data_IF_908553377675
#
_entry.id   IF_908553377675
#
_cell.length_a   1.000
_cell.length_b   1.000
_cell.length_c   1.000
_cell.angle_alpha   90.00
_cell.angle_beta   90.00
_cell.angle_gamma   90.00
#
_symmetry.space_group_name_H-M   'P 1'
#
loop_
_entity.id
_entity.type
_entity.pdbx_description
1 polymer ?
#
# COMPACT_ATOMS: atom_id res chain seq x y z
N UNK A 1 17.63 -29.91 -8.77
CA UNK A 1 16.19 -29.01 -8.23
C UNK A 1 15.86 -28.05 -9.69
N UNK A 2 15.61 -28.96 -10.90
CA UNK A 2 15.63 -28.14 -12.14
C UNK A 2 14.07 -27.16 -12.49
N UNK A 3 13.33 -27.85 -12.21
CA UNK A 3 12.03 -27.34 -11.82
C UNK A 3 11.93 -26.17 -11.41
N UNK A 4 12.44 -25.96 -9.96
CA UNK A 4 12.69 -24.83 -9.29
C UNK A 4 13.36 -23.49 -9.86
N UNK A 5 14.35 -23.51 -10.06
CA UNK A 5 15.32 -23.03 -10.96
C UNK A 5 14.67 -22.44 -12.37
N UNK A 6 14.17 -23.03 -13.02
CA UNK A 6 13.33 -22.65 -14.33
C UNK A 6 11.90 -21.62 -13.89
N UNK A 7 11.18 -21.88 -12.63
CA UNK A 7 9.98 -21.55 -12.30
C UNK A 7 10.69 -19.84 -11.48
N UNK A 8 11.61 -20.02 -10.74
CA UNK A 8 11.98 -18.95 -10.60
C UNK A 8 12.63 -17.65 -11.61
N UNK A 9 13.26 -18.37 -12.46
CA UNK A 9 13.53 -17.32 -13.92
C UNK A 9 12.87 -16.63 -14.68
N UNK A 10 11.63 -17.58 -14.62
CA UNK A 10 10.19 -16.68 -15.24
C UNK A 10 9.80 -15.86 -14.28
N UNK A 11 9.59 -16.24 -13.33
CA UNK A 11 9.03 -15.09 -12.36
C UNK A 11 9.54 -13.89 -12.13
N UNK A 12 10.66 -13.88 -12.32
CA UNK A 12 11.47 -12.39 -11.72
C UNK A 12 11.83 -12.26 -13.58
N UNK A 13 11.12 -12.65 -14.69
CA UNK A 13 11.06 -11.84 -15.54
C UNK A 13 12.74 -12.09 -16.65
N UNK A 14 13.26 -13.31 -15.94
CA UNK A 14 14.73 -13.42 -16.73
C UNK A 14 14.20 -13.79 -18.28
N UNK A 15 15.12 -13.64 -19.35
CA UNK A 15 15.18 -14.11 -20.51
C UNK A 15 15.47 -15.69 -20.48
N UNK A 16 14.88 -16.28 -21.63
CA UNK A 16 14.56 -17.83 -21.48
C UNK A 16 15.73 -18.43 -21.31
N UNK A 17 16.87 -18.04 -22.15
CA UNK A 17 18.04 -18.71 -22.95
C UNK A 17 18.92 -18.24 -21.12
N UNK A 18 18.23 -17.42 -20.16
CA UNK A 18 19.00 -17.53 -19.11
C UNK A 18 19.73 -18.05 -18.24
N UNK A 19 21.19 -18.23 -18.27
CA UNK A 19 21.48 -19.26 -17.01
C UNK A 19 21.81 -18.76 -15.63
N UNK A 20 21.26 -17.28 -15.36
CA UNK A 20 21.32 -16.43 -14.67
C UNK A 20 20.67 -17.82 -13.27
N UNK A 21 21.36 -17.94 -12.32
CA UNK A 21 20.35 -18.83 -10.90
C UNK A 21 20.59 -16.95 -10.24
N UNK A 22 18.89 -16.72 -9.49
CA UNK A 22 19.44 -15.86 -8.62
C UNK A 22 20.44 -16.22 -7.27
N UNK A 23 21.08 -16.15 -7.25
CA UNK A 23 22.45 -16.06 -6.27
C UNK A 23 22.12 -14.93 -5.22
N UNK A 24 21.30 -14.07 -5.28
CA UNK A 24 21.20 -13.01 -4.11
C UNK A 24 19.95 -13.01 -4.12
N UNK A 25 19.58 -13.77 -2.84
CA UNK A 25 18.19 -13.46 -2.33
C UNK A 25 17.36 -12.22 -2.18
N UNK A 26 18.21 -11.48 -2.19
CA UNK A 26 17.59 -9.47 -1.88
C UNK A 26 17.09 -9.02 -3.27
N UNK A 27 18.00 -9.44 -4.32
CA UNK A 27 17.59 -8.80 -5.49
C UNK A 27 16.58 -9.46 -6.30
N UNK A 28 16.31 -11.12 -5.69
CA UNK A 28 15.16 -11.95 -5.82
C UNK A 28 14.13 -11.19 -5.67
N UNK A 29 13.89 -11.40 -3.86
CA UNK A 29 12.51 -10.56 -3.27
C UNK A 29 12.69 -9.24 -3.95
N UNK A 30 13.37 -7.95 -4.17
CA UNK A 30 13.38 -6.87 -4.58
C UNK A 30 12.05 -7.19 -6.14
N UNK A 31 12.38 -8.28 -6.72
CA UNK A 31 12.00 -8.63 -8.20
C UNK A 31 10.46 -8.99 -7.81
N UNK A 32 10.45 -9.93 -7.02
CA UNK A 32 9.04 -10.92 -6.29
C UNK A 32 8.11 -10.23 -5.52
N UNK A 33 8.97 -9.21 -4.44
CA UNK A 33 7.68 -8.80 -2.98
C UNK A 33 7.68 -7.57 -3.41
N UNK A 34 6.68 -7.19 -3.28
CA UNK A 34 6.38 -5.74 -3.18
C UNK A 34 5.90 -5.16 -2.43
N UNK A 35 5.99 -4.51 -2.05
CA UNK A 35 5.36 -4.13 -0.42
C UNK A 35 5.02 -2.37 -1.02
N UNK A 36 3.88 -2.22 -0.64
CA UNK A 36 3.11 -0.87 -0.15
C UNK A 36 2.47 -0.06 1.39
N UNK A 37 3.17 0.78 1.43
CA UNK A 37 2.09 1.45 3.19
C UNK A 37 1.52 2.71 2.26
N UNK A 38 0.12 2.52 2.66
CA UNK A 38 -1.11 3.41 2.30
C UNK A 38 -1.28 4.41 3.31
N UNK A 39 -0.55 5.39 3.67
CA UNK A 39 -0.47 6.39 4.58
C UNK A 39 -1.72 7.05 4.67
N UNK A 40 -2.76 7.74 5.42
CA UNK A 40 -3.59 9.07 5.47
C UNK A 40 -2.62 9.78 6.38
N UNK A 41 -3.72 10.90 6.78
CA UNK A 41 -3.81 12.06 7.71
C UNK A 41 -3.83 11.95 8.82
N UNK A 42 -4.51 10.48 9.13
CA UNK A 42 -4.54 9.54 10.71
C UNK A 42 -3.22 8.60 10.65
N UNK A 43 -2.64 8.38 10.07
CA UNK A 43 -1.43 7.45 9.95
C UNK A 43 -0.14 8.03 10.95
N UNK A 44 0.12 7.47 11.58
CA UNK A 44 1.84 7.72 12.10
C UNK A 44 3.11 7.87 11.09
N UNK A 45 4.03 8.26 11.43
CA UNK A 45 5.24 8.68 11.20
C UNK A 45 5.83 7.04 11.71
N UNK A 46 5.65 6.79 13.24
CA UNK A 46 6.01 5.61 13.94
C UNK A 46 5.60 4.38 12.25
N UNK A 47 4.30 4.28 12.33
CA UNK A 47 4.01 3.04 11.38
C UNK A 47 4.00 3.00 9.85
N UNK A 48 4.49 4.23 9.38
CA UNK A 48 5.20 3.98 8.11
C UNK A 48 6.69 3.95 8.29
N UNK A 49 7.44 4.28 9.34
CA UNK A 49 8.63 4.24 9.48
C UNK A 49 9.08 2.59 9.22
N UNK A 50 8.12 1.79 10.40
CA UNK A 50 8.36 0.53 10.78
C UNK A 50 8.25 0.10 9.24
N UNK A 51 7.11 0.07 8.17
CA UNK A 51 6.82 -0.71 6.79
C UNK A 51 7.95 -0.39 6.41
N UNK A 52 8.71 0.54 6.15
CA UNK A 52 9.71 1.37 5.56
C UNK A 52 11.05 -0.08 5.83
N UNK A 53 11.58 0.06 7.08
CA UNK A 53 12.50 -0.55 7.54
C UNK A 53 12.11 -2.04 7.42
N UNK A 54 11.32 -2.14 7.68
CA UNK A 54 10.73 -3.73 7.20
C UNK A 54 11.29 -4.36 5.68
N UNK A 55 10.68 -3.28 4.93
CA UNK A 55 11.15 -3.50 3.64
C UNK A 55 12.26 -3.78 3.05
N UNK A 56 13.10 -2.87 3.58
CA UNK A 56 14.35 -2.58 3.82
C UNK A 56 15.32 -4.00 4.45
N UNK A 57 14.77 -4.27 5.79
CA UNK A 57 15.42 -5.72 6.06
C UNK A 57 15.24 -7.02 5.38
N UNK A 58 14.25 -6.80 4.07
CA UNK A 58 13.58 -7.99 3.49
C UNK A 58 14.13 -7.80 1.58
N UNK A 59 14.89 -6.43 1.73
CA UNK A 59 14.85 -6.08 0.17
C UNK A 59 13.57 -5.92 -0.87
N UNK A 60 12.34 -5.76 -0.37
CA UNK A 60 11.53 -5.64 -1.07
C UNK A 60 10.91 -4.76 -1.91
N UNK A 61 10.47 -4.40 -3.20
CA UNK A 61 10.04 -3.27 -3.85
C UNK A 61 9.29 -2.42 -3.06
N UNK A 62 9.38 -1.33 -2.39
CA UNK A 62 8.61 -0.53 -1.29
C UNK A 62 8.06 0.53 -2.04
N UNK A 63 6.59 1.09 -2.16
CA UNK A 63 5.75 2.36 -1.86
C UNK A 63 5.38 2.64 -0.93
N UNK A 64 5.79 3.44 -1.05
CA UNK A 64 5.21 4.56 0.05
C UNK A 64 4.53 5.76 -0.45
N UNK A 65 2.80 5.77 -0.31
CA UNK A 65 1.80 6.11 -0.78
C UNK A 65 1.51 6.90 0.11
N UNK A 66 1.46 8.24 0.28
CA UNK A 66 -0.10 9.39 0.71
C UNK A 66 -1.41 9.19 0.13
N UNK A 67 -2.17 8.60 0.44
CA UNK A 67 -3.73 8.53 0.32
C UNK A 67 -4.97 9.63 0.27
N UNK A 68 -4.28 10.34 1.17
CA UNK A 68 -4.79 11.55 1.72
C UNK A 68 -5.79 12.42 0.30
N UNK A 69 -5.05 12.64 -0.78
CA UNK A 69 -5.25 13.28 -2.07
C UNK A 69 -6.58 12.54 -2.64
N UNK A 70 -6.51 10.95 -2.64
CA UNK A 70 -7.83 10.06 -3.47
C UNK A 70 -8.94 10.11 -2.21
N UNK A 71 -8.43 10.07 -0.95
CA UNK A 71 -9.60 10.25 0.14
C UNK A 71 -10.69 11.39 -0.05
N UNK A 72 -9.70 12.58 -0.34
CA UNK A 72 -10.18 14.08 -0.21
C UNK A 72 -11.13 13.81 -1.72
N UNK A 73 -10.49 13.39 -2.36
CA UNK A 73 -11.57 13.09 -4.21
C UNK A 73 -12.47 12.47 -3.80
N UNK A 74 -12.37 11.29 -3.64
CA UNK A 74 -13.87 10.55 -3.01
C UNK A 74 -14.85 11.44 -1.94
N UNK A 75 -14.48 11.61 -1.15
CA UNK A 75 -15.04 12.49 -0.47
C UNK A 75 -16.08 14.03 -1.04
N UNK A 76 -15.01 14.75 -1.64
CA UNK A 76 -15.58 15.78 -2.62
C UNK A 76 -16.74 15.19 -3.67
N UNK A 77 -16.76 14.31 -4.02
CA UNK A 77 -17.75 14.23 -5.08
C UNK A 77 -18.52 13.24 -4.44
N UNK A 78 -18.69 12.24 -3.54
CA UNK A 78 -19.98 12.13 -2.34
C UNK A 78 -20.47 13.41 -2.02
N UNK A 79 -19.72 14.52 -1.85
CA UNK A 79 -20.87 15.88 -1.22
C UNK A 79 -21.37 16.54 -2.41
N UNK A 80 -20.45 16.39 -3.48
CA UNK A 80 -21.41 16.68 -4.64
C UNK A 80 -22.73 16.04 -4.93
N UNK A 81 -22.60 14.84 -4.77
CA UNK A 81 -23.97 14.30 -5.37
C UNK A 81 -24.97 13.57 -4.33
N UNK A 82 -24.27 13.67 -3.46
CA UNK A 82 -25.53 13.31 -1.99
C UNK A 82 -25.84 14.86 -1.60
N UNK A 83 -25.30 15.61 -1.45
CA UNK A 83 -25.55 17.27 -1.49
C UNK A 83 -25.31 17.64 0.48
N UNK A 84 -24.27 16.33 1.19
CA UNK A 84 -24.19 16.22 2.46
C UNK A 84 -22.62 15.90 2.68
N UNK A 85 -21.88 16.36 3.58
CA UNK A 85 -20.46 16.39 3.66
C UNK A 85 -20.10 15.59 5.07
N UNK A 86 -20.27 14.06 5.10
CA UNK A 86 -19.87 13.44 6.35
C UNK A 86 -18.57 14.08 7.11
N UNK A 87 -18.80 14.01 8.56
CA UNK A 87 -17.49 14.22 9.38
C UNK A 87 -17.11 13.20 10.60
N UNK A 88 -15.89 13.38 10.65
CA UNK A 88 -15.77 12.47 11.57
C UNK A 88 -16.09 12.39 13.34
N UNK A 89 -16.47 11.78 13.81
CA UNK A 89 -16.69 12.38 15.48
C UNK A 89 -15.88 13.26 16.20
N UNK A 90 -15.20 13.10 16.11
CA UNK A 90 -14.10 14.02 16.27
C UNK A 90 -14.09 15.28 16.46
N UNK A 91 -14.73 15.69 15.09
CA UNK A 91 -14.50 17.36 15.04
C UNK A 91 -15.93 17.33 15.59
N UNK A 92 -15.74 18.94 16.02
CA UNK A 92 -16.37 19.58 17.33
C UNK A 92 -17.89 19.66 17.17
N UNK A 93 -18.71 19.96 16.16
CA UNK A 93 -20.14 19.17 16.19
C UNK A 93 -20.43 17.87 16.23
N UNK A 94 -19.28 16.78 16.18
CA UNK A 94 -19.71 15.27 15.68
C UNK A 94 -20.45 14.97 14.32
N UNK A 95 -19.53 14.11 13.40
CA UNK A 95 -19.88 13.42 12.78
C UNK A 95 -21.16 12.06 13.79
N UNK A 96 -22.41 11.98 12.95
CA UNK A 96 -22.82 10.61 13.30
C UNK A 96 -22.41 9.36 13.31
N UNK A 97 -22.89 8.02 14.52
CA UNK A 97 -21.90 6.72 13.95
C UNK A 97 -21.68 6.49 12.89
N UNK A 98 -23.04 6.50 12.04
CA UNK A 98 -22.60 6.26 10.33
C UNK A 98 -22.18 6.94 9.52
N UNK A 99 -21.66 8.17 9.78
CA UNK A 99 -20.66 9.00 8.98
C UNK A 99 -19.17 8.38 9.39
N UNK A 100 -19.17 8.23 10.54
CA UNK A 100 -17.70 8.15 11.01
C UNK A 100 -16.92 6.86 10.57
N UNK A 101 -18.17 5.99 10.32
CA UNK A 101 -18.12 4.46 9.87
C UNK A 101 -17.92 4.23 8.35
N UNK A 102 -18.78 5.60 7.93
CA UNK A 102 -18.43 5.40 6.26
C UNK A 102 -17.00 6.28 5.83
N UNK A 103 -16.82 6.98 6.66
CA UNK A 103 -15.42 8.28 6.95
C UNK A 103 -14.25 7.16 6.99
N UNK A 104 -13.92 5.95 7.81
CA UNK A 104 -13.11 4.84 8.23
C UNK A 104 -13.03 3.83 6.98
N UNK A 105 -14.10 3.53 6.45
CA UNK A 105 -14.54 2.42 5.56
C UNK A 105 -13.70 2.83 4.26
N UNK A 106 -13.93 4.47 3.70
CA UNK A 106 -13.22 5.01 2.48
C UNK A 106 -11.45 4.81 2.79
N UNK A 107 -11.07 4.94 3.61
CA UNK A 107 -9.52 4.71 3.91
C UNK A 107 -9.07 3.27 4.14
N UNK A 108 -9.96 2.40 4.20
CA UNK A 108 -9.32 0.81 4.15
C UNK A 108 -9.20 0.75 2.95
#
# INVERSE_FOLDING_TARGET
NKQVIADARRISREPEDSECIPSDLRDFTNRIFHTCYMGTENSSEETRQRAKQLSEAIDSYHVDLNMDSVVIAVRHLFGLVAETRPQFRAHGLGGTAAENLALQNIQV
#
